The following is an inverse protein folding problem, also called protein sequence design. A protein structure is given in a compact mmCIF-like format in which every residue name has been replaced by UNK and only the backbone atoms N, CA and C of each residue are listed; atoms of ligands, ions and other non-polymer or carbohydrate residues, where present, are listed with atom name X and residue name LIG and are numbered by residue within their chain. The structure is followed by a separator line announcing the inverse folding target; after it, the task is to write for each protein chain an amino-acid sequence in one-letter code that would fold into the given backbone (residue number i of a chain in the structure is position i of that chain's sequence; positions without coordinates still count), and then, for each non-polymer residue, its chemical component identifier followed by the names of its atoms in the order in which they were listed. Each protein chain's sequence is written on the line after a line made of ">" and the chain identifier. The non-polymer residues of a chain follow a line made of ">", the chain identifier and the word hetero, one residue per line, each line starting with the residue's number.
data_IF_630922462847
#
_entry.id   IF_630922462847
#
_cell.length_a   1.000
_cell.length_b   1.000
_cell.length_c   1.000
_cell.angle_alpha   90.00
_cell.angle_beta   90.00
_cell.angle_gamma   90.00
#
_symmetry.space_group_name_H-M   'P 1'
#
loop_
_entity.id
_entity.type
_entity.pdbx_description
1 polymer ?
#
# COMPACT_ATOMS: atom_id res chain seq x y z
N UNK A 1 6.63 -15.07 6.02
CA UNK A 1 5.76 -14.64 6.55
C UNK A 1 5.50 -13.01 7.27
N UNK A 2 6.58 -13.22 7.87
CA UNK A 2 7.35 -11.78 7.97
C UNK A 2 6.74 -10.59 6.76
N UNK A 3 8.03 -10.89 5.99
CA UNK A 3 8.05 -10.14 4.62
C UNK A 3 6.51 -10.70 3.48
N UNK A 4 5.74 -11.19 3.54
CA UNK A 4 4.26 -11.33 3.08
C UNK A 4 3.26 -10.40 3.42
N UNK A 5 3.78 -10.23 4.45
CA UNK A 5 3.02 -9.17 5.37
C UNK A 5 3.28 -7.88 5.04
N UNK A 6 4.64 -7.08 4.88
CA UNK A 6 5.35 -6.08 4.19
C UNK A 6 4.55 -5.77 2.98
N UNK A 7 4.79 -6.90 1.96
CA UNK A 7 4.52 -6.76 0.59
C UNK A 7 2.92 -6.33 1.07
N UNK A 8 1.95 -7.40 1.62
CA UNK A 8 0.93 -6.55 1.67
C UNK A 8 0.68 -5.02 2.23
N UNK A 9 1.31 -4.54 3.08
CA UNK A 9 1.17 -3.27 3.95
C UNK A 9 1.52 -2.39 2.54
N UNK A 10 2.62 -2.38 2.04
CA UNK A 10 3.34 -1.60 0.93
C UNK A 10 2.55 -1.31 -0.43
N UNK A 11 1.88 -2.45 -0.85
CA UNK A 11 0.83 -2.69 -2.19
C UNK A 11 -0.67 -2.13 -0.85
N UNK A 12 -1.02 -2.20 0.13
CA UNK A 12 -1.81 -0.75 0.26
C UNK A 12 -1.57 0.58 0.36
N UNK A 13 -0.81 0.86 1.00
CA UNK A 13 -0.20 2.46 0.95
C UNK A 13 0.71 2.89 -0.52
N UNK A 14 0.68 2.31 -1.01
CA UNK A 14 1.33 2.51 -2.38
C UNK A 14 2.95 2.68 -2.32
N UNK A 15 3.55 2.05 -1.58
CA UNK A 15 5.23 2.60 -1.31
C UNK A 15 5.98 2.42 -2.27
N UNK A 16 6.32 3.35 -2.91
CA UNK A 16 7.47 3.22 -4.36
C UNK A 16 8.64 2.79 -3.60
N UNK A 17 8.77 3.50 -2.60
CA UNK A 17 10.76 3.54 -2.56
C UNK A 17 11.07 2.59 -1.41
N UNK A 18 10.14 1.59 -1.32
CA UNK A 18 10.45 0.17 -0.59
C UNK A 18 11.91 -0.16 -1.46
N UNK A 19 13.20 -0.33 -0.71
CA UNK A 19 14.55 -0.93 -1.30
C UNK A 19 14.44 -1.99 -0.31
N UNK A 20 15.91 -2.79 -0.64
CA UNK A 20 16.63 -3.60 0.72
C UNK A 20 17.16 -2.59 1.77
N UNK A 21 17.47 -1.66 1.48
CA UNK A 21 17.88 -0.91 2.76
C UNK A 21 16.86 -0.58 4.00
N UNK A 22 15.95 -0.58 3.85
CA UNK A 22 14.19 -0.12 4.34
C UNK A 22 13.86 -1.46 5.05
N UNK A 23 14.76 -2.71 5.08
CA UNK A 23 13.75 -3.84 5.54
C UNK A 23 15.15 -4.47 6.47
N UNK A 24 14.72 -4.53 7.59
CA UNK A 24 15.97 -5.23 8.49
C UNK A 24 15.73 -6.80 9.09
N UNK A 25 16.33 -6.82 9.62
CA UNK A 25 16.10 -8.45 10.25
C UNK A 25 16.73 -8.28 11.42
N UNK A 26 15.92 -8.22 12.42
CA UNK A 26 16.81 -8.38 13.99
C UNK A 26 16.37 -9.59 15.03
N UNK A 27 17.65 -9.74 15.56
CA UNK A 27 17.83 -11.19 16.12
C UNK A 27 17.41 -10.88 17.60
N UNK A 28 16.58 -11.64 17.96
CA UNK A 28 15.58 -11.93 19.45
C UNK A 28 15.83 -13.42 19.84
N UNK A 29 16.72 -13.56 20.83
CA UNK A 29 17.40 -14.52 20.97
C UNK A 29 17.94 -15.70 20.06
N UNK A 30 17.38 -16.57 19.96
CA UNK A 30 17.80 -17.63 18.77
C UNK A 30 17.29 -17.21 17.28
N UNK A 31 15.88 -16.63 17.14
CA UNK A 31 15.17 -16.37 16.53
C UNK A 31 15.63 -14.82 15.39
N UNK A 32 15.58 -15.23 13.80
CA UNK A 32 15.44 -14.15 13.32
C UNK A 32 14.51 -13.53 13.08
N UNK A 33 13.85 -12.53 13.11
CA UNK A 33 12.74 -11.78 12.76
C UNK A 33 13.28 -10.57 11.73
N UNK A 34 12.12 -10.60 11.50
CA UNK A 34 11.68 -9.13 10.43
C UNK A 34 11.75 -7.80 11.43
N UNK A 35 12.21 -6.67 11.27
CA UNK A 35 12.60 -5.54 12.30
C UNK A 35 11.16 -5.23 11.88
N UNK A 36 10.06 -4.21 12.83
CA UNK A 36 9.19 -3.50 12.57
C UNK A 36 9.54 -2.45 11.29
N UNK A 37 8.25 -2.04 10.82
CA UNK A 37 8.32 -1.50 10.05
C UNK A 37 9.09 -0.01 9.70
N UNK A 38 10.00 0.48 8.85
CA UNK A 38 10.11 1.82 9.27
C UNK A 38 10.28 2.21 7.78
N UNK A 39 10.76 3.53 8.12
CA UNK A 39 10.99 4.74 6.56
C UNK A 39 10.09 4.34 5.62
N UNK A 40 8.31 4.70 5.73
CA UNK A 40 7.43 4.81 4.86
C UNK A 40 7.17 6.46 4.27
N UNK A 41 7.84 7.22 4.42
CA UNK A 41 7.88 8.45 3.50
C UNK A 41 7.93 8.70 2.52
N UNK A 42 7.91 7.35 1.59
CA UNK A 42 7.43 7.97 0.35
C UNK A 42 6.32 6.69 0.07
N UNK A 43 5.11 6.92 0.78
CA UNK A 43 3.51 6.25 -0.20
C UNK A 43 2.93 7.40 -0.12
N UNK A 44 1.41 7.21 -0.29
CA UNK A 44 0.22 7.53 -0.03
C UNK A 44 0.28 8.62 -1.38
N UNK A 45 0.39 8.69 -2.03
CA UNK A 45 0.99 9.65 -2.96
C UNK A 45 1.40 10.94 -3.22
N UNK A 46 2.72 10.35 -2.08
CA UNK A 46 3.63 11.53 -2.01
C UNK A 46 4.51 12.12 -3.11
N UNK A 47 4.79 11.72 -4.34
CA UNK A 47 5.38 11.99 -5.35
C UNK A 47 4.72 13.30 -6.00
N UNK A 48 3.28 13.52 -5.75
CA UNK A 48 2.39 14.10 -6.23
C UNK A 48 2.59 14.80 -5.13
N UNK A 49 2.96 16.70 -5.97
CA UNK A 49 3.24 17.10 -4.60
C UNK A 49 2.46 18.36 -3.90
N UNK A 50 1.39 18.91 -5.28
CA UNK A 50 0.78 19.71 -4.82
C UNK A 50 -1.06 19.21 -5.62
N UNK A 51 -2.06 20.17 -5.25
CA UNK A 51 -3.26 19.32 -6.11
C UNK A 51 -3.34 19.66 -7.32
N UNK A 52 -2.29 20.29 -8.15
CA UNK A 52 -2.71 20.41 -9.65
C UNK A 52 -2.02 18.85 -10.40
N UNK A 53 -0.95 18.58 -9.48
CA UNK A 53 -0.39 17.24 -9.82
C UNK A 53 -1.21 16.07 -9.93
N UNK A 54 -2.58 16.16 -8.40
CA UNK A 54 -3.56 14.91 -8.18
C UNK A 54 -5.09 15.44 -8.90
N UNK A 55 -5.23 16.57 -9.37
CA UNK A 55 -5.72 16.87 -10.55
C UNK A 55 -5.90 15.72 -11.93
N UNK A 56 -4.60 16.24 -11.77
CA UNK A 56 -4.04 15.84 -13.56
C UNK A 56 -4.16 13.97 -13.10
N UNK A 57 -3.82 13.64 -12.18
CA UNK A 57 -4.13 12.08 -11.85
C UNK A 57 -5.58 11.70 -11.65
N UNK A 58 -6.27 12.44 -11.14
CA UNK A 58 -7.32 12.44 -11.29
C UNK A 58 -8.58 12.66 -12.65
N UNK A 59 -8.41 13.24 -13.03
CA UNK A 59 -8.98 13.51 -14.96
C UNK A 59 -8.25 12.67 -15.89
N UNK A 60 -7.12 12.05 -15.47
CA UNK A 60 -6.25 11.00 -16.47
C UNK A 60 -7.04 9.91 -16.07
N UNK A 61 -8.43 9.21 -16.80
CA UNK A 61 -8.35 7.91 -15.88
C UNK A 61 -7.95 6.30 -16.64
N UNK A 62 -6.81 6.64 -17.58
CA UNK A 62 -5.65 5.99 -17.83
C UNK A 62 -4.82 5.82 -16.56
N UNK A 63 -4.03 6.84 -16.00
CA UNK A 63 -3.19 7.32 -15.78
C UNK A 63 -4.22 6.95 -14.09
N UNK A 64 -5.05 7.06 -13.67
CA UNK A 64 -5.69 6.62 -12.28
C UNK A 64 -5.85 5.31 -12.30
N UNK A 65 -6.56 4.87 -13.21
CA UNK A 65 -6.78 3.25 -12.98
C UNK A 65 -5.25 2.62 -13.20
N UNK A 66 -4.25 3.04 -13.72
CA UNK A 66 -2.65 2.10 -13.42
C UNK A 66 -2.69 2.45 -12.32
N UNK A 67 -2.48 3.86 -11.75
CA UNK A 67 -1.91 4.41 -10.39
C UNK A 67 -2.68 3.63 -8.92
N UNK A 68 -4.27 3.70 -9.40
CA UNK A 68 -5.01 3.56 -8.54
C UNK A 68 -5.42 2.05 -8.05
N UNK A 69 -6.48 1.67 -9.25
CA UNK A 69 -7.10 0.47 -9.44
C UNK A 69 -6.53 -0.72 -9.77
N UNK A 70 -5.08 -0.54 -10.30
CA UNK A 70 -4.68 -2.18 -10.96
C UNK A 70 -3.13 -1.97 -10.75
N UNK A 71 -2.66 -1.23 -9.60
CA UNK A 71 -1.54 -1.08 -8.80
C UNK A 71 -0.27 -1.54 -9.50
N UNK A 72 0.05 -0.88 -10.65
CA UNK A 72 0.74 -0.79 -12.22
C UNK A 72 2.07 0.60 -11.49
N UNK A 73 2.12 1.00 -10.29
CA UNK A 73 3.19 1.67 -9.68
C UNK A 73 4.26 0.71 -9.28
N UNK A 74 5.46 1.48 -9.08
CA UNK A 74 7.22 0.50 -9.10
C UNK A 74 6.98 0.32 -7.96
N UNK A 75 7.57 -1.10 -7.62
CA UNK A 75 8.07 -1.43 -6.07
C UNK A 75 9.77 -1.36 -6.39
N UNK A 76 10.47 -1.55 -5.16
CA UNK A 76 11.94 -1.77 -5.61
C UNK A 76 12.66 -2.76 -5.01
N UNK A 77 11.50 -3.59 -3.98
CA UNK A 77 12.30 -4.26 -2.34
C UNK A 77 12.39 -6.12 -3.90
N UNK A 78 10.98 -6.45 -4.39
CA UNK A 78 10.60 -7.57 -4.43
C UNK A 78 10.20 -8.10 -5.95
N UNK A 79 9.66 -7.32 -6.76
CA UNK A 79 9.34 -7.29 -8.31
C UNK A 79 9.74 -5.81 -8.48
N UNK A 80 9.45 -5.78 -10.14
CA UNK A 80 9.20 -4.19 -10.20
C UNK A 80 7.71 -3.25 -10.22
N UNK A 81 6.37 -4.03 -10.09
CA UNK A 81 5.04 -3.17 -9.38
C UNK A 81 4.70 -3.98 -8.55
N UNK A 82 4.08 -3.32 -7.92
CA UNK A 82 3.05 -3.71 -6.90
C UNK A 82 2.12 -4.62 -7.47
N UNK A 83 1.80 -4.56 -8.09
CA UNK A 83 0.45 -5.86 -8.99
C UNK A 83 1.74 -7.13 -8.62
N UNK A 84 2.66 -6.83 -9.12
CA UNK A 84 3.85 -8.50 -9.11
C UNK A 84 4.31 -9.22 -7.79
N UNK A 85 4.29 -7.72 -7.35
CA UNK A 85 4.75 -8.18 -5.55
C UNK A 85 3.80 -9.00 -5.06
N UNK A 86 2.37 -8.64 -4.98
CA UNK A 86 1.08 -9.17 -4.44
C UNK A 86 1.18 -10.80 -4.83
N UNK A 87 1.29 -10.89 -5.74
CA UNK A 87 1.62 -12.73 -6.37
C UNK A 87 2.69 -13.21 -5.40
N UNK A 88 3.79 -12.92 -4.94
CA UNK A 88 4.81 -13.56 -4.69
C UNK A 88 3.85 -13.82 -2.55
N UNK A 89 3.11 -12.98 -2.56
CA UNK A 89 2.60 -13.21 -1.05
C UNK A 89 1.64 -14.49 -1.05
N UNK A 90 2.01 -15.49 -0.30
CA UNK A 90 1.61 -16.69 0.63
C UNK A 90 0.08 -16.69 0.63
N UNK A 91 -0.53 -17.87 0.61
CA UNK A 91 -1.94 -18.12 1.56
C UNK A 91 -1.76 -17.62 2.67
N UNK A 92 -0.91 -17.98 3.89
CA UNK A 92 -0.56 -18.40 4.78
C UNK A 92 -0.65 -16.88 5.89
N UNK A 93 -0.45 -15.83 5.18
CA UNK A 93 -0.09 -14.14 4.83
C UNK A 93 -1.31 -13.55 5.12
N UNK A 94 -3.02 -13.99 4.46
CA UNK A 94 -4.25 -13.89 4.30
C UNK A 94 -4.80 -13.66 5.24
N UNK A 95 -4.50 -15.37 5.88
CA UNK A 95 -5.54 -15.40 6.82
C UNK A 95 -4.26 -15.07 8.64
N UNK A 96 -3.75 -14.29 8.59
CA UNK A 96 -3.22 -13.99 9.27
C UNK A 96 -3.30 -12.21 9.52
N UNK A 97 -3.66 -11.75 8.58
CA UNK A 97 -3.78 -10.14 8.86
C UNK A 97 -5.48 -9.77 8.71
N UNK A 98 -5.72 -8.61 9.23
CA UNK A 98 -7.47 -8.49 9.05
C UNK A 98 -8.13 -8.17 7.99
N UNK A 99 -8.73 -8.71 7.89
CA UNK A 99 -9.62 -9.08 5.90
C UNK A 99 -10.80 -8.13 6.18
N UNK A 100 -11.36 -7.49 7.38
CA UNK A 100 -12.67 -7.09 7.63
C UNK A 100 -12.64 -5.53 8.01
N UNK A 101 -11.35 -5.53 7.74
CA UNK A 101 -11.48 -3.62 7.40
C UNK A 101 -12.73 -3.08 6.78
N UNK A 102 -13.68 -2.28 6.74
CA UNK A 102 -14.75 -1.21 6.17
C UNK A 102 -13.95 0.29 6.11
N UNK A 103 -14.44 0.43 4.71
CA UNK A 103 -14.14 1.51 4.03
C UNK A 103 -14.08 2.89 4.96
N UNK A 104 -14.91 3.01 5.97
CA UNK A 104 -14.97 3.85 6.89
C UNK A 104 -14.29 4.02 8.42
N UNK A 105 -13.13 2.97 7.96
CA UNK A 105 -11.89 2.65 8.85
C UNK A 105 -10.97 3.85 7.89
N UNK A 106 -10.84 3.35 6.98
CA UNK A 106 -9.91 3.95 5.73
C UNK A 106 -9.94 5.87 6.13
N UNK A 107 -11.66 5.97 6.03
CA UNK A 107 -11.90 7.57 5.92
C UNK A 107 -11.60 8.40 7.28
N UNK A 108 -11.93 7.34 8.42
CA UNK A 108 -11.67 7.86 9.87
C UNK A 108 -9.76 7.70 10.19
N UNK A 109 -9.09 7.08 9.69
CA UNK A 109 -7.79 7.45 9.64
C UNK A 109 -7.27 8.10 8.85
N UNK A 110 -7.77 8.99 7.68
CA UNK A 110 -7.19 10.02 7.01
C UNK A 110 -8.01 11.36 7.24
N UNK A 111 -8.85 11.53 8.26
CA UNK A 111 -9.57 12.59 8.54
C UNK A 111 -9.02 13.18 9.77
N UNK A 112 -8.35 12.16 10.39
CA UNK A 112 -7.52 12.68 11.50
C UNK A 112 -6.21 13.93 11.37
N UNK A 113 -5.92 13.59 9.87
CA UNK A 113 -4.98 14.12 9.56
C UNK A 113 -5.64 15.44 8.43
N UNK A 114 -6.81 15.87 8.75
CA UNK A 114 -7.22 16.89 7.88
C UNK A 114 -7.10 18.44 7.59
N UNK A 115 -6.24 18.66 8.93
CA UNK A 115 -5.35 19.93 9.06
C UNK A 115 -4.24 20.18 7.99
N UNK A 116 -4.03 19.28 7.73
CA UNK A 116 -2.72 19.33 6.66
C UNK A 116 -3.01 18.33 5.17
N UNK A 117 -3.90 18.05 4.93
CA UNK A 117 -4.72 17.53 4.22
C UNK A 117 -5.78 18.23 3.24
N UNK A 118 -5.11 18.45 1.99
CA UNK A 118 -6.35 19.32 1.24
C UNK A 118 -7.85 17.98 0.84
N UNK A 119 -8.22 18.64 0.58
CA UNK A 119 -9.87 18.31 -0.03
C UNK A 119 -9.78 16.52 -0.83
N UNK A 120 -9.22 17.44 -1.72
CA UNK A 120 -8.59 16.55 -3.09
C UNK A 120 -7.72 15.36 -2.52
N UNK A 121 -6.69 15.47 -1.86
CA UNK A 121 -5.66 14.81 -1.38
C UNK A 121 -6.20 13.45 -0.85
N UNK A 122 -7.05 13.81 0.33
CA UNK A 122 -8.20 13.28 1.65
C UNK A 122 -8.69 12.53 0.69
N UNK A 123 -9.51 12.84 -0.65
CA UNK A 123 -10.30 11.55 -1.55
C UNK A 123 -9.19 10.60 -2.13
N UNK A 124 -8.01 11.22 -2.90
CA UNK A 124 -7.94 10.34 -3.28
C UNK A 124 -7.09 9.10 -2.61
N UNK A 125 -6.53 9.96 -1.68
CA UNK A 125 -6.35 8.92 -0.56
C UNK A 125 -6.75 7.62 0.04
N UNK A 126 -8.25 7.71 -0.01
CA UNK A 126 -9.16 7.10 0.53
C UNK A 126 -9.57 5.76 -0.43
N UNK A 127 -9.69 6.60 -1.93
CA UNK A 127 -9.73 5.67 -2.85
C UNK A 127 -8.27 4.62 -3.40
N UNK A 128 -7.35 5.15 -3.01
CA UNK A 128 -5.82 4.52 -3.26
C UNK A 128 -6.15 3.18 -2.34
N UNK A 129 -6.93 3.70 -1.10
CA UNK A 129 -6.97 2.56 0.46
C UNK A 129 -8.15 1.96 -0.17
N UNK A 130 -9.00 1.66 -0.66
CA UNK A 130 -10.04 1.18 -0.50
C UNK A 130 -9.75 0.55 -2.11
N UNK A 131 -9.32 0.91 -3.17
CA UNK A 131 -9.15 0.20 -4.13
C UNK A 131 -7.93 -1.19 -3.77
N UNK A 132 -6.94 -0.32 -3.37
CA UNK A 132 -5.82 -1.57 -3.16
C UNK A 132 -5.97 -2.63 -2.12
N UNK A 133 -6.97 -1.97 -1.14
CA UNK A 133 -7.63 -3.38 -0.42
C UNK A 133 -8.65 -4.18 -0.96
N UNK A 134 -9.23 -3.69 -1.64
CA UNK A 134 -10.57 -4.89 -2.42
C UNK A 134 -9.55 -5.55 -3.01
N UNK A 135 -8.73 -5.08 -3.81
CA UNK A 135 -7.92 -6.23 -4.24
C UNK A 135 -7.04 -7.02 -3.63
N UNK A 136 -6.54 -6.52 -2.61
CA UNK A 136 -5.85 -7.46 -1.27
C UNK A 136 -6.89 -9.17 -1.24
N UNK A 137 -8.15 -8.43 -0.91
CA UNK A 137 -9.51 -9.35 -0.71
C UNK A 137 -10.08 -10.56 -2.30
N UNK A 138 -9.72 -9.34 -2.97
CA UNK A 138 -10.00 -10.62 -4.14
C UNK A 138 -9.10 -11.22 -4.64
N UNK A 139 -7.54 -11.25 -4.04
CA UNK A 139 -6.50 -12.19 -4.38
C UNK A 139 -6.60 -13.18 -3.27
N UNK A 140 -6.89 -12.86 -2.39
CA UNK A 140 -7.10 -13.54 -0.73
C UNK A 140 -7.98 -15.09 -1.53
N UNK A 141 -8.74 -14.76 -2.04
CA UNK A 141 -10.05 -15.37 -2.26
C UNK A 141 -9.62 -16.40 -3.99
N UNK A 142 -8.89 -15.84 -4.72
CA UNK A 142 -7.83 -16.68 -5.31
C UNK A 142 -6.48 -17.48 -5.05
N UNK A 143 -6.06 -17.21 -3.89
CA UNK A 143 -5.09 -18.22 -3.30
C UNK A 143 -5.67 -18.85 -2.68
N UNK A 144 -6.85 -19.57 -2.17
CA UNK A 144 -7.99 -20.40 -1.63
C UNK A 144 -7.14 -21.60 -2.15
#
# INVERSE_FOLDING_TARGET
>A
MGLDKLILFDYLIDNYDRHMRNIEFMRVKADIILAPIFDSGSPLLSEYVDDDDLEFLRDDEDTFDEAIRFAQTQSKAFAQEHSLELRLVGRAAFEKVNLAIKEEAFKQMVEQYSEYLSSLRKEIIIELLTHRYKNIIKWSERVK
#
